data_IF_726692874296
#
_entry.id   IF_726692874296
#
_cell.length_a   1.000
_cell.length_b   1.000
_cell.length_c   1.000
_cell.angle_alpha   90.00
_cell.angle_beta   90.00
_cell.angle_gamma   90.00
#
_symmetry.space_group_name_H-M   'P 1'
#
loop_
_entity.id
_entity.type
_entity.pdbx_description
1 polymer ?
#
# COMPACT_ATOMS: atom_id res chain seq x y z
N UNK A 1 -8.26 6.05 39.01
CA UNK A 1 -8.39 7.42 38.86
C UNK A 1 -7.75 7.11 37.37
N UNK A 2 -8.92 7.04 36.40
CA UNK A 2 -8.55 6.49 34.97
C UNK A 2 -8.12 8.60 34.25
N UNK A 3 -7.17 8.78 34.34
CA UNK A 3 -6.56 9.72 33.95
C UNK A 3 -7.01 9.94 32.31
N UNK A 4 -7.82 10.54 31.82
CA UNK A 4 -8.19 10.86 30.96
C UNK A 4 -7.36 11.60 29.73
N UNK A 5 -6.42 10.60 28.69
CA UNK A 5 -5.58 12.04 27.90
C UNK A 5 -6.28 12.84 27.48
N UNK A 6 -5.61 14.15 27.21
CA UNK A 6 -6.18 15.57 26.87
C UNK A 6 -6.20 15.01 25.32
N UNK A 7 -6.91 16.01 24.47
CA UNK A 7 -6.82 15.71 23.30
C UNK A 7 -6.64 16.93 22.35
N UNK A 8 -5.54 17.21 21.47
CA UNK A 8 -5.33 18.32 20.67
C UNK A 8 -6.20 18.43 19.56
N UNK A 9 -6.92 19.33 19.47
CA UNK A 9 -7.69 19.58 18.20
C UNK A 9 -6.97 20.47 16.72
N UNK A 10 -6.72 19.84 15.67
CA UNK A 10 -6.62 20.30 14.61
C UNK A 10 -7.69 20.95 13.59
N UNK A 11 -7.49 22.30 13.26
CA UNK A 11 -8.70 22.87 12.50
C UNK A 11 -7.57 22.97 10.82
N UNK A 12 -8.35 22.03 10.24
CA UNK A 12 -7.11 21.73 9.23
C UNK A 12 -7.05 22.89 7.86
N UNK A 13 -8.45 24.18 7.88
CA UNK A 13 -8.56 25.11 7.02
C UNK A 13 -7.65 26.30 7.46
N UNK A 14 -6.80 25.45 8.61
CA UNK A 14 -6.29 26.97 8.83
C UNK A 14 -4.59 26.56 8.99
N UNK A 15 -4.34 25.20 8.41
CA UNK A 15 -3.02 24.35 8.48
C UNK A 15 -2.61 24.38 6.79
N UNK A 16 -1.26 24.65 6.63
CA UNK A 16 -0.57 24.74 5.38
C UNK A 16 -0.46 23.55 4.54
N UNK A 17 -0.35 22.99 3.33
CA UNK A 17 -0.58 22.19 2.83
C UNK A 17 0.51 20.70 3.33
N UNK A 18 1.98 21.55 3.55
CA UNK A 18 2.73 20.52 4.20
C UNK A 18 2.34 19.93 5.89
N UNK A 19 1.78 20.59 6.87
CA UNK A 19 1.15 20.73 7.77
C UNK A 19 0.30 19.45 8.05
N UNK A 20 -0.77 19.55 7.40
CA UNK A 20 -2.24 18.75 6.84
C UNK A 20 -1.37 17.63 6.25
N UNK A 21 -0.23 17.11 5.44
CA UNK A 21 0.75 16.35 4.94
C UNK A 21 1.45 15.66 6.21
N UNK A 22 1.98 16.29 7.36
CA UNK A 22 2.27 15.63 8.19
C UNK A 22 1.56 15.18 9.47
N UNK A 23 0.36 15.71 9.39
CA UNK A 23 -0.39 14.62 10.08
C UNK A 23 -1.27 14.12 9.63
N UNK A 24 -1.53 13.83 8.94
CA UNK A 24 -2.27 12.65 8.02
C UNK A 24 -1.34 11.50 8.06
N UNK A 25 0.13 11.48 7.53
CA UNK A 25 1.44 10.46 7.26
C UNK A 25 1.71 10.24 9.29
N UNK A 26 1.38 10.74 9.89
CA UNK A 26 1.54 10.78 11.35
C UNK A 26 0.66 9.90 12.19
N UNK A 27 -0.48 9.79 11.67
CA UNK A 27 -1.68 9.53 12.44
C UNK A 27 -2.42 7.95 11.27
N UNK A 28 -2.04 8.48 10.30
CA UNK A 28 -2.84 7.24 9.47
C UNK A 28 -1.28 6.19 9.06
N UNK A 29 -1.49 5.15 10.03
CA UNK A 29 -0.19 4.36 10.48
C UNK A 29 -0.37 2.92 11.37
N UNK A 30 0.29 2.12 11.07
CA UNK A 30 1.49 2.22 9.75
C UNK A 30 0.47 2.15 7.95
N UNK A 31 1.20 2.42 7.03
CA UNK A 31 0.18 2.25 5.60
C UNK A 31 0.95 1.28 5.31
N UNK A 32 0.46 0.23 4.43
CA UNK A 32 1.11 -0.95 3.51
C UNK A 32 1.65 0.14 2.49
N UNK A 33 2.98 -0.35 1.81
CA UNK A 33 3.71 -0.23 0.67
C UNK A 33 3.14 -0.75 -0.44
N UNK A 34 3.02 -0.56 -1.64
CA UNK A 34 2.98 -0.24 -2.47
C UNK A 34 4.44 -0.21 -3.77
N UNK A 35 5.12 -1.18 -3.76
CA UNK A 35 6.32 -1.06 -4.35
C UNK A 35 5.72 -1.11 -6.27
N UNK A 36 5.48 -0.29 -7.08
CA UNK A 36 4.99 0.14 -8.34
C UNK A 36 6.04 -0.37 -9.11
N UNK A 37 5.82 -1.47 -9.95
CA UNK A 37 6.58 -1.14 -11.56
C UNK A 37 5.37 -0.99 -12.89
N UNK A 38 6.47 -0.08 -13.72
CA UNK A 38 5.54 0.02 -14.97
C UNK A 38 6.14 -0.34 -16.04
N UNK A 39 5.36 -0.22 -17.16
CA UNK A 39 6.27 -0.06 -18.57
C UNK A 39 6.10 1.30 -19.25
N UNK A 40 6.90 1.80 -20.04
CA UNK A 40 6.24 3.20 -21.18
C UNK A 40 5.60 2.58 -22.19
N UNK A 41 5.60 3.71 -23.22
CA UNK A 41 4.76 2.58 -24.36
C UNK A 41 5.85 2.55 -25.05
N UNK A 42 7.27 3.13 -25.30
CA UNK A 42 8.64 2.65 -25.83
C UNK A 42 9.47 1.34 -25.13
N UNK A 43 8.48 0.60 -24.08
CA UNK A 43 9.48 -0.34 -23.16
C UNK A 43 10.13 0.06 -21.90
N UNK A 44 10.49 0.82 -21.45
CA UNK A 44 11.26 1.81 -20.69
C UNK A 44 10.47 0.72 -19.62
N UNK A 45 11.40 0.55 -18.65
CA UNK A 45 10.74 0.05 -17.07
C UNK A 45 10.68 0.78 -16.10
N UNK A 46 9.92 1.01 -15.27
CA UNK A 46 10.31 2.42 -13.69
C UNK A 46 9.20 1.85 -13.16
N UNK A 47 10.16 1.79 -11.73
CA UNK A 47 9.37 1.38 -10.44
C UNK A 47 9.99 2.11 -9.28
N UNK A 48 8.48 2.35 -8.38
CA UNK A 48 8.83 3.48 -7.51
C UNK A 48 7.68 3.15 -6.15
N UNK A 49 8.17 3.25 -4.61
CA UNK A 49 6.93 2.95 -3.82
C UNK A 49 6.31 3.95 -3.28
N UNK A 50 5.11 3.75 -3.28
CA UNK A 50 4.39 4.33 -2.63
C UNK A 50 3.32 3.94 -1.49
N UNK A 51 2.91 4.46 -0.32
CA UNK A 51 2.22 3.98 0.89
C UNK A 51 0.91 4.97 0.97
N UNK A 52 0.39 5.70 0.02
CA UNK A 52 -0.99 5.90 -0.12
C UNK A 52 -1.31 4.99 -0.98
N UNK A 53 -1.43 3.10 -0.60
CA UNK A 53 -1.99 2.19 -0.91
C UNK A 53 -3.06 1.30 -0.07
N UNK A 54 -4.37 1.13 -0.21
CA UNK A 54 -4.72 0.19 -0.01
C UNK A 54 -5.70 -0.75 -0.76
N UNK A 55 -6.29 -1.66 -0.14
CA UNK A 55 -7.59 -2.44 -0.95
C UNK A 55 -8.80 -1.45 -0.52
N UNK A 56 -9.68 -1.66 -1.70
CA UNK A 56 -10.88 -0.89 -1.76
C UNK A 56 -12.81 -1.47 -1.66
N UNK A 57 -12.41 -2.51 -2.71
CA UNK A 57 -13.20 -3.77 -2.60
C UNK A 57 -12.49 -4.77 -3.11
N UNK A 58 -13.56 -6.00 -2.89
CA UNK A 58 -13.18 -7.32 -3.69
C UNK A 58 -14.22 -7.82 -5.09
N UNK A 59 -14.94 -7.08 -5.34
CA UNK A 59 -16.08 -7.42 -5.95
C UNK A 59 -16.68 -5.87 -6.78
N UNK A 60 -15.63 -5.40 -7.93
CA UNK A 60 -14.29 -5.81 -8.64
C UNK A 60 -13.43 -5.54 -7.78
N UNK A 61 -12.05 -6.64 -7.97
CA UNK A 61 -11.28 -6.56 -7.16
C UNK A 61 -10.32 -5.41 -7.35
N UNK A 62 -10.38 -4.57 -6.38
CA UNK A 62 -9.86 -3.25 -6.95
C UNK A 62 -8.58 -2.39 -5.52
N UNK A 63 -7.52 -2.10 -6.05
CA UNK A 63 -6.40 -1.82 -5.26
C UNK A 63 -6.37 -0.48 -5.72
N UNK A 64 -6.17 0.63 -4.23
CA UNK A 64 -5.77 2.26 -4.78
C UNK A 64 -4.70 2.82 -4.61
N UNK A 65 -4.05 3.04 -5.16
CA UNK A 65 -2.54 4.06 -5.14
C UNK A 65 -2.85 5.56 -5.65
N UNK A 66 -2.03 6.31 -4.08
CA UNK A 66 -2.07 7.76 -4.98
C UNK A 66 -1.13 8.21 -4.80
N UNK A 67 -0.33 8.67 -5.92
CA UNK A 67 0.84 9.48 -7.06
C UNK A 67 0.92 10.32 -7.00
N UNK A 68 1.91 11.06 -5.76
CA UNK A 68 2.34 12.58 -6.42
C UNK A 68 2.96 12.81 -7.33
N UNK A 69 2.67 14.01 -8.09
CA UNK A 69 2.93 15.01 -9.35
C UNK A 69 4.38 15.52 -8.58
N UNK A 70 5.20 15.87 -9.78
CA UNK A 70 6.60 16.41 -9.83
C UNK A 70 6.26 17.88 -9.20
N UNK A 71 7.01 18.62 -9.00
CA UNK A 71 7.00 19.59 -8.21
C UNK A 71 6.13 21.04 -9.28
N UNK A 72 6.67 20.41 -10.45
CA UNK A 72 6.55 21.08 -11.76
C UNK A 72 5.03 21.00 -12.26
N UNK A 73 4.21 19.95 -11.25
CA UNK A 73 2.87 19.34 -11.63
C UNK A 73 2.49 18.49 -12.78
N UNK A 74 4.07 17.99 -13.44
CA UNK A 74 4.04 17.21 -14.69
C UNK A 74 3.97 15.65 -13.89
N UNK A 75 3.02 14.93 -14.27
CA UNK A 75 3.20 13.45 -13.89
C UNK A 75 4.65 12.69 -13.80
N UNK A 76 4.62 12.21 -12.20
CA UNK A 76 5.42 10.82 -12.52
C UNK A 76 5.51 10.12 -13.34
N UNK A 77 6.87 9.46 -13.37
CA UNK A 77 6.90 7.83 -14.65
C UNK A 77 5.79 7.27 -14.46
N UNK A 78 5.58 6.57 -13.60
CA UNK A 78 4.68 5.77 -12.98
C UNK A 78 2.87 6.77 -13.22
N UNK A 79 2.68 7.51 -12.69
CA UNK A 79 1.27 7.99 -13.32
C UNK A 79 1.15 8.35 -14.54
N UNK A 80 1.99 8.47 -14.78
CA UNK A 80 2.21 8.84 -17.37
C UNK A 80 2.15 7.45 -17.82
N UNK A 81 2.76 6.44 -17.02
CA UNK A 81 2.66 5.19 -17.97
C UNK A 81 1.33 4.45 -17.54
N UNK A 82 0.95 4.67 -16.50
CA UNK A 82 -0.12 3.85 -16.09
C UNK A 82 -1.07 4.93 -17.16
N UNK A 83 -1.34 5.76 -17.51
CA UNK A 83 -2.53 6.61 -18.18
C UNK A 83 -1.94 6.24 -19.31
N UNK A 84 -1.16 5.81 -20.00
CA UNK A 84 -0.69 5.30 -20.98
C UNK A 84 -0.76 4.31 -21.87
N UNK A 85 -0.34 3.52 -20.41
CA UNK A 85 -0.59 1.90 -21.12
C UNK A 85 -1.92 1.21 -20.42
N UNK A 86 -2.28 1.92 -19.18
CA UNK A 86 -2.93 0.88 -18.37
C UNK A 86 -2.68 0.07 -17.45
N UNK A 87 -1.53 -0.18 -17.64
CA UNK A 87 -1.15 -1.52 -16.57
C UNK A 87 0.17 -1.01 -15.87
N UNK A 88 0.31 -2.12 -14.49
CA UNK A 88 0.96 -1.59 -13.57
C UNK A 88 0.71 -3.19 -12.95
N UNK A 89 1.99 -3.34 -11.62
CA UNK A 89 2.19 -4.55 -10.79
C UNK A 89 2.40 -3.89 -9.73
N UNK A 90 1.41 -3.85 -8.65
CA UNK A 90 1.60 -3.81 -7.41
C UNK A 90 2.73 -5.00 -6.59
N UNK A 91 3.74 -4.40 -6.05
CA UNK A 91 4.42 -5.84 -4.92
C UNK A 91 4.30 -5.22 -3.58
N UNK A 92 3.97 -6.34 -2.79
CA UNK A 92 3.78 -5.96 -0.95
C UNK A 92 5.68 -5.74 -1.03
N UNK A 93 5.82 -5.51 -0.08
CA UNK A 93 7.01 -5.29 0.67
C UNK A 93 7.56 -5.52 2.01
N UNK A 94 8.45 -6.67 1.60
CA UNK A 94 8.39 -7.28 3.00
C UNK A 94 9.96 -6.81 3.52
N UNK A 95 10.23 -7.07 4.87
CA UNK A 95 11.87 -6.58 5.32
C UNK A 95 12.57 -7.06 4.99
N UNK A 96 13.26 -7.93 3.79
CA UNK A 96 14.15 -8.16 3.10
C UNK A 96 14.34 -7.31 2.03
N UNK A 97 12.89 -6.32 1.49
CA UNK A 97 12.85 -5.69 0.37
C UNK A 97 13.81 -4.65 0.43
N UNK A 98 13.19 -3.79 1.65
CA UNK A 98 13.25 -2.52 2.27
C UNK A 98 14.11 -1.58 1.06
N UNK A 99 15.40 -2.66 1.77
CA UNK A 99 16.80 -1.27 1.29
C UNK A 99 16.70 -1.06 -0.49
N UNK A 100 16.63 -2.16 -1.22
CA UNK A 100 16.04 -2.06 -2.64
C UNK A 100 15.20 -1.38 -2.98
N UNK A 101 13.99 -1.39 -2.53
CA UNK A 101 12.70 -0.49 -2.66
C UNK A 101 12.72 0.87 -2.31
N UNK A 102 13.75 0.72 -1.09
CA UNK A 102 14.44 2.51 -0.84
C UNK A 102 15.53 3.38 -1.99
N UNK A 103 15.96 2.56 -2.27
CA UNK A 103 16.79 2.68 -3.97
C UNK A 103 15.40 3.02 -5.05
N UNK A 104 14.58 2.65 -5.20
CA UNK A 104 13.41 3.18 -6.08
C UNK A 104 12.77 4.30 -5.66
N UNK A 105 12.95 4.31 -4.60
CA UNK A 105 12.57 6.13 -3.89
C UNK A 105 13.45 7.18 -4.36
N UNK A 106 14.41 6.90 -4.85
CA UNK A 106 15.29 7.72 -5.25
C UNK A 106 15.41 8.51 -6.50
N UNK A 107 15.34 10.12 -6.47
CA UNK A 107 14.57 10.75 -7.92
C UNK A 107 15.39 10.47 -8.88
N UNK A 108 15.52 9.40 -9.41
CA UNK A 108 16.72 9.52 -10.42
C UNK A 108 15.53 10.20 -12.12
N UNK A 109 16.71 10.26 -13.34
CA UNK A 109 16.27 10.81 -14.54
C UNK A 109 14.91 9.49 -15.26
N UNK A 110 14.21 10.35 -15.81
CA UNK A 110 13.54 9.43 -16.71
C UNK A 110 14.18 8.46 -17.41
N UNK A 111 15.19 8.32 -17.94
CA UNK A 111 16.19 7.34 -18.99
C UNK A 111 16.72 6.42 -17.76
N UNK A 112 16.39 6.08 -16.50
CA UNK A 112 17.22 5.57 -15.37
C UNK A 112 16.09 4.30 -15.59
N UNK A 113 16.83 3.12 -14.94
CA UNK A 113 16.05 2.28 -14.56
C UNK A 113 16.16 1.81 -13.46
N UNK A 114 15.52 2.15 -12.51
CA UNK A 114 15.62 1.63 -10.83
C UNK A 114 15.54 0.43 -10.61
N UNK A 115 15.10 -0.45 -11.26
CA UNK A 115 15.00 -2.31 -11.04
C UNK A 115 16.89 -2.30 -11.35
N UNK A 116 17.29 -1.93 -11.87
CA UNK A 116 18.35 -1.92 -12.22
C UNK A 116 19.46 -1.67 -11.05
N UNK A 117 18.99 -0.16 -10.97
CA UNK A 117 19.97 0.25 -9.24
C UNK A 117 19.72 -0.68 -8.51
N UNK A 118 18.56 -0.96 -8.20
CA UNK A 118 18.15 -1.47 -6.85
C UNK A 118 18.52 -3.08 -7.00
N UNK A 119 18.64 -3.46 -7.94
CA UNK A 119 19.68 -5.08 -8.32
C UNK A 119 18.16 -5.88 -7.77
N UNK A 120 17.19 -5.44 -8.67
CA UNK A 120 16.12 -6.15 -8.13
C UNK A 120 15.98 -7.34 -9.78
N UNK A 121 15.71 -8.70 -9.72
CA UNK A 121 15.46 -9.41 -10.93
C UNK A 121 13.78 -9.46 -11.07
N UNK A 122 13.83 -9.41 -12.70
CA UNK A 122 12.48 -9.28 -13.09
C UNK A 122 11.74 -10.40 -13.54
N UNK A 123 10.70 -10.71 -14.10
CA UNK A 123 9.98 -11.75 -14.53
C UNK A 123 9.18 -10.64 -15.32
N UNK A 124 8.84 -11.13 -16.71
CA UNK A 124 7.19 -10.89 -17.57
C UNK A 124 6.09 -10.84 -16.34
N UNK A 125 5.39 -9.92 -16.94
CA UNK A 125 4.19 -10.38 -16.36
C UNK A 125 2.90 -11.04 -17.17
N UNK A 126 1.92 -11.91 -16.71
CA UNK A 126 0.96 -13.01 -17.10
C UNK A 126 -0.71 -12.01 -17.64
N UNK A 127 -1.12 -11.30 -16.84
CA UNK A 127 -2.20 -10.48 -17.19
C UNK A 127 -1.68 -9.33 -17.99
N UNK A 128 -0.45 -8.55 -17.61
CA UNK A 128 -0.65 -7.16 -17.50
C UNK A 128 1.19 -7.20 -18.16
N UNK A 129 1.84 -6.32 -19.12
CA UNK A 129 3.19 -6.13 -19.64
C UNK A 129 4.02 -5.84 -18.68
N UNK A 130 3.75 -5.29 -17.61
CA UNK A 130 4.52 -5.07 -16.36
C UNK A 130 4.99 -5.77 -16.08
N UNK A 131 6.40 -5.53 -15.69
CA UNK A 131 7.21 -7.05 -14.85
C UNK A 131 6.61 -7.17 -13.86
N UNK A 132 6.84 -8.12 -12.98
CA UNK A 132 6.69 -8.84 -11.36
C UNK A 132 8.08 -8.63 -11.07
N UNK A 133 8.38 -7.92 -9.50
CA UNK A 133 10.27 -8.10 -8.95
C UNK A 133 9.88 -9.65 -8.44
N UNK A 134 10.90 -10.33 -8.42
CA UNK A 134 10.86 -12.04 -8.18
C UNK A 134 11.03 -12.11 -6.51
N UNK A 135 11.46 -11.17 -6.08
CA UNK A 135 12.05 -11.22 -4.84
C UNK A 135 10.66 -11.39 -3.60
N UNK A 136 9.56 -9.80 -4.23
CA UNK A 136 8.83 -9.63 -3.60
C UNK A 136 7.65 -10.69 -3.07
N UNK A 137 7.27 -10.72 -1.75
CA UNK A 137 6.48 -11.97 -1.40
C UNK A 137 4.83 -11.99 -2.23
N UNK A 138 4.36 -10.34 -2.64
CA UNK A 138 3.53 -11.05 -3.46
C UNK A 138 3.08 -9.78 -4.74
N UNK A 139 2.65 -10.46 -5.87
CA UNK A 139 2.43 -9.14 -6.86
C UNK A 139 1.32 -9.45 -7.53
N UNK A 140 0.33 -8.28 -7.66
CA UNK A 140 -0.27 -7.69 -7.68
C UNK A 140 -0.40 -7.68 -9.29
N UNK A 141 -1.11 -7.94 -10.21
CA UNK A 141 -1.32 -7.54 -11.79
C UNK A 141 -2.21 -6.65 -12.13
N UNK A 142 -2.21 -5.28 -12.23
CA UNK A 142 -3.53 -4.58 -12.39
C UNK A 142 -3.64 -3.92 -13.34
N UNK A 143 -5.36 -3.68 -14.03
CA UNK A 143 -5.41 -3.02 -15.23
C UNK A 143 -5.77 -2.23 -14.43
N UNK A 144 -5.15 -0.45 -14.97
CA UNK A 144 -6.00 0.61 -14.31
C UNK A 144 -7.58 0.80 -15.01
N UNK A 145 -8.80 0.70 -14.06
CA UNK A 145 -10.10 0.60 -13.89
C UNK A 145 -10.83 2.43 -14.29
N UNK A 146 -9.68 3.17 -13.19
CA UNK A 146 -10.50 4.47 -12.64
C UNK A 146 -9.03 5.00 -12.67
N UNK A 147 -9.26 6.43 -12.30
CA UNK A 147 -7.80 7.74 -12.07
C UNK A 147 -8.78 8.83 -11.70
N UNK A 148 -8.78 9.39 -10.28
CA UNK A 148 -9.53 10.10 -9.94
C UNK A 148 -8.42 11.62 -9.50
N UNK A 149 -8.77 12.48 -9.88
CA UNK A 149 -7.95 14.09 -9.77
C UNK A 149 -8.35 14.77 -9.41
N UNK A 150 -8.23 14.48 -7.86
CA UNK A 150 -8.64 15.10 -6.88
C UNK A 150 -7.87 17.02 -6.62
N UNK A 151 -6.97 16.95 -7.05
CA UNK A 151 -6.00 18.19 -7.08
C UNK A 151 -4.68 18.20 -8.12
N UNK A 152 -4.17 19.03 -7.74
CA UNK A 152 -2.89 19.39 -8.83
C UNK A 152 -2.16 18.63 -8.25
N UNK A 153 -1.43 18.13 -7.11
CA UNK A 153 -0.72 17.42 -6.61
C UNK A 153 -0.33 15.67 -6.69
N UNK A 154 -1.56 15.16 -6.61
CA UNK A 154 -1.74 14.09 -7.03
C UNK A 154 -3.03 13.09 -7.48
N UNK A 155 -2.57 12.11 -7.88
CA UNK A 155 -3.58 11.61 -8.91
C UNK A 155 -3.53 10.00 -8.01
N UNK A 156 -5.21 9.99 -7.98
CA UNK A 156 -6.01 8.63 -7.12
C UNK A 156 -5.86 7.38 -8.24
N UNK A 157 -5.19 6.29 -8.39
CA UNK A 157 -5.25 5.80 -9.56
C UNK A 157 -5.70 4.26 -8.99
N UNK A 158 -6.98 3.91 -9.28
CA UNK A 158 -7.72 2.83 -8.76
C UNK A 158 -7.64 1.28 -10.28
N UNK A 159 -6.49 0.57 -9.54
CA UNK A 159 -6.75 -0.47 -10.07
C UNK A 159 -7.41 -1.80 -10.06
N UNK A 160 -7.81 -2.68 -11.22
CA UNK A 160 -8.98 -3.59 -11.28
C UNK A 160 -7.20 -4.74 -10.75
N UNK A 161 -7.31 -5.82 -9.93
CA UNK A 161 -6.41 -6.97 -10.17
C UNK A 161 -6.87 -8.02 -10.86
N UNK A 162 -6.22 -8.60 -11.85
CA UNK A 162 -6.33 -9.42 -12.44
C UNK A 162 -6.08 -10.20 -12.05
N UNK A 163 -4.64 -10.80 -11.41
CA UNK A 163 -4.17 -11.79 -11.39
C UNK A 163 -3.10 -11.71 -9.83
N UNK A 164 -2.55 -12.68 -9.60
CA UNK A 164 -2.14 -12.50 -8.38
C UNK A 164 -0.66 -13.36 -7.93
N UNK A 165 0.45 -13.37 -7.75
CA UNK A 165 1.27 -13.72 -7.15
C UNK A 165 1.70 -13.90 -5.66
N UNK A 166 1.61 -14.98 -5.58
CA UNK A 166 2.24 -14.91 -3.51
C UNK A 166 3.60 -16.01 -3.93
N UNK A 167 4.32 -15.57 -2.73
CA UNK A 167 5.66 -16.86 -2.36
C UNK A 167 4.79 -18.38 -2.05
N UNK A 168 5.32 -19.01 -2.15
CA UNK A 168 4.67 -20.45 -2.43
C UNK A 168 4.46 -20.69 -0.94
N UNK A 169 5.51 -20.51 -0.12
CA UNK A 169 5.55 -20.89 1.61
C UNK A 169 4.37 -20.09 2.12
N UNK A 170 4.00 -19.42 2.00
CA UNK A 170 3.21 -18.30 2.19
C UNK A 170 1.43 -17.79 1.86
N UNK A 171 1.14 -19.18 0.96
CA UNK A 171 -0.21 -19.66 0.53
C UNK A 171 -0.38 -21.07 0.51
N UNK A 172 -1.60 -21.13 1.20
CA UNK A 172 -2.78 -22.68 0.71
C UNK A 172 -3.30 -22.60 0.11
N UNK A 173 -3.09 -22.90 -1.58
CA UNK A 173 -3.53 -23.24 -2.55
C UNK A 173 -5.35 -23.83 -2.65
N UNK A 174 -5.05 -24.31 -1.58
CA UNK A 174 -6.51 -24.88 -1.76
C UNK A 174 -7.81 -24.41 -0.51
N UNK A 175 -7.32 -23.75 0.67
CA UNK A 175 -8.40 -22.71 0.88
C UNK A 175 -8.00 -21.29 0.67
N UNK A 176 -6.94 -20.98 -0.07
CA UNK A 176 -6.53 -19.85 -0.31
C UNK A 176 -6.42 -18.66 0.68
N UNK A 177 -5.77 -19.79 1.87
CA UNK A 177 -5.15 -18.93 3.12
C UNK A 177 -3.78 -18.19 2.86
N UNK A 178 -3.49 -16.78 3.24
CA UNK A 178 -1.99 -16.22 3.04
C UNK A 178 -1.72 -16.03 4.85
N UNK A 179 -0.24 -16.51 4.90
CA UNK A 179 0.53 -16.56 6.22
C UNK A 179 0.50 -15.41 6.19
N UNK A 180 0.28 -14.50 7.08
CA UNK A 180 0.45 -13.18 7.22
C UNK A 180 1.91 -12.76 8.20
N UNK A 181 2.66 -14.11 8.82
CA UNK A 181 4.09 -13.88 9.62
C UNK A 181 5.20 -14.27 8.25
N UNK A 182 4.35 -15.17 7.19
CA UNK A 182 5.80 -15.61 6.32
C UNK A 182 5.74 -14.24 4.59
N UNK A 183 4.33 -13.61 4.99
CA UNK A 183 4.92 -12.43 4.22
C UNK A 183 5.31 -10.96 4.81
N UNK A 184 5.55 -11.96 6.07
CA UNK A 184 6.84 -10.67 6.32
C UNK A 184 6.25 -8.83 6.48
N UNK A 185 5.60 -8.40 5.80
CA UNK A 185 5.12 -7.52 5.16
C UNK A 185 5.64 -6.52 6.33
N UNK A 186 6.18 -5.13 5.56
CA UNK A 186 6.70 -3.91 6.31
C UNK A 186 5.65 -2.14 5.63
N UNK A 187 5.21 -1.82 6.97
CA UNK A 187 4.22 -0.71 7.01
C UNK A 187 5.05 0.53 7.05
N UNK A 188 4.70 1.57 6.58
CA UNK A 188 5.61 2.83 6.39
C UNK A 188 4.26 3.91 7.80
N UNK A 189 5.29 4.29 8.44
CA UNK A 189 5.09 5.06 9.23
C UNK A 189 5.31 6.74 9.28
N UNK A 190 4.94 7.64 9.66
CA UNK A 190 5.37 9.12 9.93
C UNK A 190 7.19 9.44 9.59
N UNK A 191 7.56 9.85 8.49
CA UNK A 191 8.73 10.35 8.11
C UNK A 191 9.65 8.88 7.34
N UNK A 192 10.49 9.01 8.23
CA UNK A 192 11.20 7.87 7.36
C UNK A 192 10.89 6.29 8.25
N UNK A 193 10.36 6.28 8.78
CA UNK A 193 10.21 4.89 10.09
C UNK A 193 9.71 3.93 9.81
N UNK A 194 9.82 2.59 9.99
CA UNK A 194 8.86 1.81 9.34
C UNK A 194 8.48 0.84 10.20
N UNK A 195 7.42 -0.17 10.13
CA UNK A 195 6.80 -0.88 11.46
C UNK A 195 7.03 -2.26 10.56
N UNK A 196 7.68 -3.56 11.40
CA UNK A 196 7.16 -4.85 10.98
C UNK A 196 5.77 -5.35 11.41
N UNK A 197 5.22 -6.49 10.94
CA UNK A 197 4.23 -7.13 10.99
C UNK A 197 4.15 -8.18 12.02
N UNK A 198 4.91 -8.16 13.07
CA UNK A 198 6.01 -9.63 12.99
C UNK A 198 4.87 -9.62 14.72
N UNK A 199 4.60 -8.71 15.56
CA UNK A 199 3.73 -8.40 16.37
C UNK A 199 2.22 -8.43 16.15
N UNK A 200 1.66 -9.63 16.30
CA UNK A 200 0.36 -9.71 16.25
C UNK A 200 -0.47 -10.76 17.05
N UNK A 201 -1.69 -10.35 16.95
CA UNK A 201 -2.61 -10.41 17.91
C UNK A 201 -4.17 -10.96 17.38
N UNK A 202 -4.72 -12.07 17.81
CA UNK A 202 -6.18 -12.31 17.30
C UNK A 202 -6.99 -11.67 17.79
N UNK A 203 -8.20 -11.07 17.68
CA UNK A 203 -9.03 -10.52 18.53
C UNK A 203 -10.51 -11.21 17.78
N UNK A 204 -11.24 -12.07 18.50
CA UNK A 204 -12.25 -12.55 17.42
C UNK A 204 -13.56 -11.16 18.23
N UNK A 205 -14.31 -11.01 16.58
CA UNK A 205 -15.26 -9.75 16.66
C UNK A 205 -16.70 -10.68 17.72
N UNK A 206 -17.06 -10.43 18.89
CA UNK A 206 -18.26 -10.85 19.15
C UNK A 206 -19.55 -11.03 19.02
N UNK A 207 -20.18 -11.77 18.47
CA UNK A 207 -21.78 -11.72 18.18
C UNK A 207 -22.48 -10.90 19.33
N UNK A 208 -23.52 -10.73 18.35
CA UNK A 208 -24.57 -9.35 19.27
C UNK A 208 -25.09 -10.68 20.65
N UNK A 209 -25.03 -11.91 20.71
CA UNK A 209 -25.56 -12.89 21.72
C UNK A 209 -24.62 -12.89 22.25
N UNK A 210 -23.08 -13.39 22.27
CA UNK A 210 -22.24 -13.07 23.18
C UNK A 210 -21.88 -11.64 23.96
N UNK A 211 -22.22 -10.64 23.30
CA UNK A 211 -21.79 -9.59 23.78
C UNK A 211 -23.12 -9.11 24.78
N UNK A 212 -24.29 -9.24 24.24
CA UNK A 212 -25.45 -9.16 25.21
C UNK A 212 -25.49 -10.05 27.01
N UNK A 213 -24.95 -11.01 26.47
CA UNK A 213 -25.13 -12.43 27.76
C UNK A 213 -23.77 -11.67 28.46
N UNK A 214 -22.76 -11.00 28.14
CA UNK A 214 -21.31 -10.57 28.50
C UNK A 214 -22.16 -9.32 29.31
N UNK A 215 -23.08 -8.31 29.18
CA UNK A 215 -23.76 -7.08 29.98
C UNK A 215 -24.45 -7.73 30.98
N UNK A 216 -25.53 -8.67 30.72
CA UNK A 216 -26.56 -9.09 31.62
C UNK A 216 -25.65 -9.81 33.25
N UNK A 217 -24.04 -10.69 32.95
CA UNK A 217 -23.48 -10.77 33.59
C UNK A 217 -22.85 -9.65 34.96
N UNK A 218 -22.75 -8.35 34.46
CA UNK A 218 -22.10 -7.39 34.75
C UNK A 218 -23.25 -6.25 35.44
N UNK A 219 -24.13 -6.84 35.45
CA UNK A 219 -25.38 -5.94 36.79
C UNK A 219 -25.18 -6.23 37.71
N UNK A 220 -24.77 -4.99 39.09
CA UNK A 220 -23.92 -5.89 40.30
C UNK A 220 -25.50 -6.26 40.71
N UNK A 221 -25.93 -7.57 41.33
CA UNK A 221 -26.52 -7.96 42.36
C UNK A 221 -26.92 -7.24 43.15
N UNK A 222 -27.97 -6.43 43.18
CA UNK A 222 -28.19 -5.18 43.96
C UNK A 222 -28.77 -5.83 45.73
N UNK A 223 -27.59 -5.89 46.61
CA UNK A 223 -28.30 -6.32 47.95
C UNK A 223 -28.85 -5.03 48.71
#
# INVERSE_FOLDING_TARGET
MTHHKQHTHFDFAKLTERERYKILIGTVIPRPIALVTTVSKEGLPNAGPFSFFNVLTHDPAIVAIGVENYADMRFKDTARNIRETGEFTVHICDDALVDQMEVCAIKFGPEVDELSEAGLATAPGQMVRSPRILAAPAALECRRHTTLQVGPAREIILGEVLGVYVRSDAVNPTNLHIDQQLMDAVGRMGGHTYARTRDQFDIKTQTKEEWSSRKSVSEPVSA
#
